data_IF_124191692450
#
_entry.id   IF_124191692450
#
_cell.length_a   1.000
_cell.length_b   1.000
_cell.length_c   1.000
_cell.angle_alpha   90.00
_cell.angle_beta   90.00
_cell.angle_gamma   90.00
#
_symmetry.space_group_name_H-M   'P 1'
#
loop_
_entity.id
_entity.type
_entity.pdbx_description
1 polymer ?
#
# COMPACT_ATOMS: atom_id res chain seq x y z
N UNK A 1 -3.89 28.43 6.84
CA UNK A 1 -2.56 27.62 7.46
C UNK A 1 -2.07 26.08 7.30
N UNK A 2 -1.03 26.28 6.84
CA UNK A 2 -0.96 24.60 6.06
C UNK A 2 0.57 23.98 6.91
N UNK A 3 0.32 22.55 6.86
CA UNK A 3 1.60 22.01 7.21
C UNK A 3 2.87 21.90 6.21
N UNK A 4 4.01 21.65 6.52
CA UNK A 4 5.38 21.82 5.86
C UNK A 4 5.39 20.36 6.21
N UNK A 5 5.75 19.45 4.84
CA UNK A 5 6.19 17.76 4.16
C UNK A 5 6.78 17.68 3.39
N UNK A 6 7.52 16.81 4.63
CA UNK A 6 9.03 16.68 3.21
C UNK A 6 8.88 14.80 3.01
N UNK A 7 9.16 14.94 1.83
CA UNK A 7 8.69 13.44 1.01
C UNK A 7 10.11 13.31 0.64
N UNK A 8 10.82 11.84 1.70
CA UNK A 8 11.91 11.10 1.77
C UNK A 8 11.75 10.03 0.21
N UNK A 9 12.23 10.05 -0.55
CA UNK A 9 12.44 9.15 -1.86
C UNK A 9 11.45 9.97 -2.46
N UNK A 10 11.48 11.26 -2.43
CA UNK A 10 10.23 11.56 -3.97
C UNK A 10 10.69 11.57 -5.37
N UNK A 11 11.91 10.82 -5.81
CA UNK A 11 12.14 10.70 -6.80
C UNK A 11 11.71 9.33 -7.34
N UNK A 12 11.19 8.22 -6.63
CA UNK A 12 10.54 7.19 -6.85
C UNK A 12 8.85 6.94 -7.35
N UNK A 13 8.52 5.62 -8.09
CA UNK A 13 7.25 5.70 -8.05
C UNK A 13 6.39 6.35 -6.79
N UNK A 14 6.92 5.40 -5.67
CA UNK A 14 5.66 5.93 -4.57
C UNK A 14 5.98 7.22 -4.12
N UNK A 15 7.40 7.88 -4.26
CA UNK A 15 7.17 9.16 -3.89
C UNK A 15 6.64 10.55 -4.71
N UNK A 16 6.54 10.55 -5.92
CA UNK A 16 6.35 10.89 -6.91
C UNK A 16 4.42 10.74 -7.36
N UNK A 17 3.95 9.95 -6.32
CA UNK A 17 2.88 9.21 -6.75
C UNK A 17 2.23 10.37 -5.17
N UNK A 18 3.02 10.31 -3.84
CA UNK A 18 2.50 11.26 -3.18
C UNK A 18 2.30 12.67 -3.21
N UNK A 19 3.38 13.28 -4.20
CA UNK A 19 3.78 14.52 -4.48
C UNK A 19 1.81 14.86 -5.58
N UNK A 20 1.55 13.90 -6.49
CA UNK A 20 0.87 13.67 -7.14
C UNK A 20 -0.96 13.71 -6.12
N UNK A 21 -1.03 13.03 -5.47
CA UNK A 21 -2.25 12.95 -4.71
C UNK A 21 -1.89 14.14 -3.66
N UNK A 22 -0.85 14.69 -2.97
CA UNK A 22 -1.24 15.52 -2.22
C UNK A 22 -1.82 17.12 -3.14
N UNK A 23 -1.32 17.53 -4.30
CA UNK A 23 -1.37 18.11 -5.13
C UNK A 23 -3.40 17.96 -5.32
N UNK A 24 -3.88 17.04 -6.09
CA UNK A 24 -4.98 16.72 -6.23
C UNK A 24 -6.20 16.23 -5.02
N UNK A 25 -5.81 16.56 -4.11
CA UNK A 25 -6.53 16.72 -2.77
C UNK A 25 -6.51 17.68 -1.94
N UNK A 26 -5.99 18.62 -3.08
CA UNK A 26 -5.79 20.04 -2.24
C UNK A 26 -5.59 19.81 -0.78
N UNK A 27 -4.10 18.90 -0.14
CA UNK A 27 -3.65 18.60 1.35
C UNK A 27 -3.31 20.27 1.63
N UNK A 28 -3.53 20.42 2.84
CA UNK A 28 -3.32 21.62 3.74
C UNK A 28 -2.03 22.17 3.60
N UNK A 29 -1.18 22.34 2.81
CA UNK A 29 0.53 22.59 2.60
C UNK A 29 0.85 23.84 2.80
N UNK A 30 2.08 23.89 3.93
CA UNK A 30 2.55 25.71 3.62
C UNK A 30 3.73 25.35 2.42
N UNK A 31 4.42 24.25 2.98
CA UNK A 31 5.48 23.91 2.24
C UNK A 31 5.94 22.47 1.23
N UNK A 32 5.91 21.93 0.57
CA UNK A 32 6.39 20.44 0.26
C UNK A 32 7.54 20.79 0.05
N UNK A 33 8.66 19.51 0.42
CA UNK A 33 10.11 19.44 0.28
C UNK A 33 10.44 18.19 -0.40
N UNK A 34 11.11 17.96 -1.49
CA UNK A 34 11.47 17.01 -2.09
C UNK A 34 12.86 16.36 -1.68
N UNK A 35 12.99 15.19 -1.27
CA UNK A 35 14.26 14.45 -0.50
C UNK A 35 14.37 13.08 -1.09
N UNK A 36 15.83 13.35 -1.29
CA UNK A 36 16.45 12.05 -1.95
C UNK A 36 17.83 11.64 -1.21
N UNK A 37 18.48 11.04 -2.34
CA UNK A 37 19.79 10.71 -1.98
C UNK A 37 20.72 11.54 -2.80
N UNK A 38 22.15 11.91 -2.60
CA UNK A 38 22.87 12.91 -2.94
C UNK A 38 22.80 12.64 -4.21
N UNK A 39 22.44 11.59 -4.86
CA UNK A 39 22.55 10.76 -6.67
C UNK A 39 21.66 11.71 -7.45
N UNK A 40 20.33 11.98 -6.31
CA UNK A 40 19.58 12.61 -7.18
C UNK A 40 19.20 14.61 -6.66
N UNK A 41 20.18 14.65 -6.10
CA UNK A 41 20.19 16.40 -5.70
C UNK A 41 19.62 17.17 -6.78
N UNK A 42 19.33 18.22 -6.84
CA UNK A 42 19.43 19.33 -8.21
C UNK A 42 18.20 18.56 -9.38
N UNK A 43 17.84 16.62 -9.21
CA UNK A 43 16.74 16.51 -10.18
C UNK A 43 15.26 17.48 -9.60
N UNK A 44 14.46 17.62 -11.01
CA UNK A 44 13.26 18.23 -10.71
C UNK A 44 12.23 16.77 -10.59
N UNK A 45 11.24 17.30 -9.66
CA UNK A 45 10.40 16.89 -9.57
C UNK A 45 8.77 17.82 -9.45
N UNK A 46 7.76 17.17 -10.02
CA UNK A 46 6.25 17.83 -10.39
C UNK A 46 5.63 17.97 -8.86
N UNK A 47 4.90 19.18 -8.48
CA UNK A 47 4.45 18.88 -7.76
C UNK A 47 2.75 19.92 -8.11
N UNK A 48 1.69 19.37 -8.26
CA UNK A 48 0.54 20.17 -8.93
C UNK A 48 1.32 20.92 -10.71
N UNK A 49 1.07 22.24 -10.77
CA UNK A 49 1.75 23.07 -11.71
C UNK A 49 2.84 23.71 -11.46
N UNK A 50 3.62 23.05 -10.02
CA UNK A 50 4.91 23.43 -9.58
C UNK A 50 5.71 22.61 -9.81
N UNK A 51 7.04 22.72 -10.20
CA UNK A 51 8.49 21.84 -9.72
C UNK A 51 9.19 22.65 -8.56
N UNK A 52 9.17 21.04 -8.05
CA UNK A 52 10.41 21.12 -7.05
C UNK A 52 12.08 20.51 -6.93
N UNK A 53 12.79 21.34 -6.43
CA UNK A 53 14.25 20.68 -6.53
C UNK A 53 14.38 19.87 -5.59
N UNK A 54 14.88 18.68 -5.88
CA UNK A 54 15.34 17.91 -5.04
C UNK A 54 16.42 18.22 -4.03
N UNK A 55 15.96 18.14 -2.83
CA UNK A 55 17.25 18.07 -1.98
C UNK A 55 17.62 17.22 -1.44
N UNK A 56 19.12 16.98 -0.71
CA UNK A 56 19.61 15.86 0.24
C UNK A 56 19.08 15.44 1.58
N UNK A 57 18.17 14.38 1.46
CA UNK A 57 17.58 14.01 2.87
C UNK A 57 18.77 13.91 4.13
N UNK A 58 20.35 13.47 3.77
CA UNK A 58 20.91 13.49 5.01
C UNK A 58 21.60 14.87 5.55
N UNK A 59 21.41 16.09 4.98
CA UNK A 59 21.92 17.26 5.54
C UNK A 59 20.32 18.00 5.45
N UNK A 60 19.56 17.14 5.81
CA UNK A 60 18.26 18.34 5.64
C UNK A 60 17.92 18.21 7.10
N UNK A 61 17.36 19.30 7.34
CA UNK A 61 16.84 19.60 9.00
C UNK A 61 15.58 19.57 9.10
N UNK A 62 14.76 18.63 10.10
CA UNK A 62 13.53 18.60 10.27
C UNK A 62 13.06 19.06 11.12
N UNK A 63 13.68 19.81 11.96
CA UNK A 63 13.38 20.93 12.79
C UNK A 63 12.29 21.68 13.03
N UNK A 64 11.65 21.93 11.90
CA UNK A 64 10.69 22.88 11.22
C UNK A 64 9.35 22.14 10.22
N UNK A 65 9.92 20.60 10.31
CA UNK A 65 8.51 20.11 9.31
C UNK A 65 7.93 19.56 10.24
N UNK A 66 6.64 19.17 9.76
CA UNK A 66 5.37 18.94 10.58
C UNK A 66 5.45 17.57 10.50
N UNK A 67 5.62 16.89 9.11
CA UNK A 67 5.57 15.51 8.56
C UNK A 67 6.45 15.10 8.02
N UNK A 68 6.78 13.59 7.86
CA UNK A 68 7.73 13.24 6.46
C UNK A 68 7.14 11.72 6.09
N UNK A 69 6.70 11.82 5.02
CA UNK A 69 6.32 10.88 4.40
C UNK A 69 7.45 9.79 3.76
N UNK A 70 7.90 8.72 4.39
CA UNK A 70 8.97 7.78 4.14
C UNK A 70 9.32 6.66 3.21
N UNK A 71 9.29 7.06 1.80
CA UNK A 71 9.72 5.97 0.81
C UNK A 71 11.19 5.62 0.67
N UNK A 72 11.60 5.42 0.78
CA UNK A 72 13.32 5.73 1.29
C UNK A 72 13.96 4.24 0.73
N UNK A 73 12.78 3.25 1.20
CA UNK A 73 13.56 2.20 1.63
C UNK A 73 13.82 1.82 3.12
N UNK A 74 13.50 0.65 3.21
CA UNK A 74 13.81 0.19 4.63
C UNK A 74 15.08 0.24 5.20
N UNK A 75 15.98 -0.11 4.89
CA UNK A 75 17.73 0.60 5.35
C UNK A 75 17.72 2.13 5.44
N UNK A 76 16.83 2.76 5.02
CA UNK A 76 16.90 4.10 4.77
C UNK A 76 16.16 4.71 5.72
N UNK A 77 15.32 4.32 5.97
CA UNK A 77 13.92 4.43 7.03
C UNK A 77 14.85 3.53 8.47
N UNK A 78 15.08 2.86 8.77
CA UNK A 78 15.85 2.57 10.04
C UNK A 78 16.75 3.29 10.62
N UNK A 79 17.46 3.81 9.61
CA UNK A 79 18.66 5.13 9.69
C UNK A 79 17.93 6.41 10.11
N UNK A 80 16.95 6.61 9.03
CA UNK A 80 16.23 8.21 9.70
C UNK A 80 15.30 8.48 10.25
N UNK A 81 14.21 7.43 10.44
CA UNK A 81 12.80 7.90 11.12
C UNK A 81 13.52 8.40 12.48
N UNK A 82 14.15 7.41 13.11
CA UNK A 82 14.04 7.71 14.38
C UNK A 82 14.86 9.18 14.79
N UNK A 83 15.85 9.25 14.29
CA UNK A 83 16.58 10.83 13.52
C UNK A 83 15.60 11.72 13.57
N UNK A 84 14.46 11.70 12.28
CA UNK A 84 13.66 12.79 12.52
C UNK A 84 12.57 12.58 13.09
N UNK A 85 12.23 11.51 14.17
CA UNK A 85 11.10 11.85 14.93
C UNK A 85 11.52 12.14 16.62
N UNK A 86 13.08 11.96 16.54
CA UNK A 86 13.59 12.82 17.68
C UNK A 86 13.83 14.15 17.35
N UNK A 87 13.34 14.94 15.95
CA UNK A 87 13.41 16.51 15.84
C UNK A 87 11.73 16.50 16.28
N UNK A 88 10.68 15.81 16.37
CA UNK A 88 10.06 16.01 16.77
C UNK A 88 8.50 15.85 15.47
N UNK A 89 9.19 15.84 14.49
CA UNK A 89 8.96 15.76 12.79
C UNK A 89 8.24 14.12 13.07
N UNK A 90 6.61 14.10 12.75
CA UNK A 90 6.04 13.13 12.43
C UNK A 90 6.29 12.11 11.53
N UNK A 91 6.67 11.34 11.17
CA UNK A 91 7.08 9.89 10.05
C UNK A 91 5.98 8.78 9.62
N UNK A 92 5.68 8.96 8.19
CA UNK A 92 4.48 8.25 7.65
C UNK A 92 5.56 7.67 7.04
N UNK A 93 6.11 5.83 7.18
CA UNK A 93 6.49 4.72 6.32
C UNK A 93 6.07 4.15 5.59
N UNK A 94 5.94 3.92 4.30
CA UNK A 94 5.83 2.85 3.57
C UNK A 94 6.83 1.82 3.26
N UNK A 95 7.91 2.04 4.05
CA UNK A 95 8.60 0.27 4.35
C UNK A 95 8.43 -0.76 4.97
N UNK A 96 8.57 -1.82 5.27
CA UNK A 96 8.35 -2.63 6.40
C UNK A 96 9.43 -2.77 7.29
N UNK A 97 10.26 -1.26 7.58
CA UNK A 97 10.90 -1.57 8.56
C UNK A 97 10.25 -1.33 9.94
N UNK A 98 9.05 -1.07 10.24
CA UNK A 98 8.34 -0.63 12.10
C UNK A 98 7.30 -1.20 11.72
N UNK A 99 6.83 -1.83 10.75
CA UNK A 99 5.67 -2.72 10.94
C UNK A 99 5.15 -3.88 11.68
N UNK A 100 6.15 -4.32 12.37
CA UNK A 100 6.06 -5.29 13.26
C UNK A 100 6.83 -5.14 14.42
N UNK A 101 6.84 -3.55 14.64
CA UNK A 101 7.46 -3.32 16.36
C UNK A 101 6.27 -2.67 16.79
N UNK A 102 5.89 -3.20 18.46
CA UNK A 102 4.63 -3.15 19.25
C UNK A 102 4.87 -1.71 19.77
N UNK A 103 5.49 -0.70 19.60
CA UNK A 103 5.43 0.93 19.66
C UNK A 103 5.20 1.33 18.56
N UNK A 104 4.76 0.85 16.97
CA UNK A 104 4.91 1.38 15.93
C UNK A 104 3.67 0.97 15.26
N UNK A 105 2.25 1.98 15.29
CA UNK A 105 1.04 1.96 14.96
C UNK A 105 1.30 1.28 13.99
N UNK A 106 0.53 0.12 12.96
CA UNK A 106 0.72 0.22 11.45
C UNK A 106 -1.26 0.18 11.04
N UNK A 107 -0.98 1.42 10.03
CA UNK A 107 -2.39 1.91 10.17
C UNK A 107 -3.28 1.78 8.61
N UNK A 108 -4.50 1.59 8.78
CA UNK A 108 -5.04 1.93 7.33
C UNK A 108 -6.80 2.71 8.36
N UNK A 109 -6.77 3.97 7.64
CA UNK A 109 -7.70 4.71 8.69
C UNK A 109 -8.55 4.31 8.08
N UNK A 110 -9.62 3.56 7.04
CA UNK A 110 -10.96 2.58 6.79
C UNK A 110 -10.60 1.36 7.46
N UNK A 111 -10.05 1.00 8.28
CA UNK A 111 -9.56 -0.20 9.45
C UNK A 111 -9.63 -0.53 10.95
N UNK A 112 -8.55 0.87 11.19
CA UNK A 112 -8.02 0.60 12.28
C UNK A 112 -7.94 2.25 13.29
N UNK A 113 -8.44 3.10 12.63
CA UNK A 113 -8.14 4.57 13.11
C UNK A 113 -7.99 4.72 14.18
N UNK A 114 -8.22 4.39 15.41
CA UNK A 114 -7.75 5.03 16.46
C UNK A 114 -6.58 3.85 17.20
N UNK A 115 -5.79 2.94 16.61
CA UNK A 115 -4.65 2.73 16.48
C UNK A 115 -3.78 3.73 16.70
N UNK A 116 -3.96 4.96 15.50
CA UNK A 116 -3.17 5.97 15.65
C UNK A 116 -2.50 6.62 16.49
N UNK A 117 -3.17 7.04 17.80
CA UNK A 117 -2.87 7.45 18.63
C UNK A 117 -1.56 6.69 19.48
N UNK A 118 -1.31 6.01 19.38
CA UNK A 118 0.20 4.98 19.38
C UNK A 118 1.52 5.38 19.00
N UNK A 119 1.57 6.60 18.09
CA UNK A 119 2.57 7.07 16.95
C UNK A 119 3.60 7.86 18.04
N UNK A 120 2.61 8.70 19.19
CA UNK A 120 3.60 9.54 20.01
C UNK A 120 4.91 8.43 20.83
N UNK A 121 5.25 7.08 20.83
CA UNK A 121 6.06 6.61 21.04
C UNK A 121 7.41 6.74 20.65
N UNK A 122 7.55 6.79 19.09
CA UNK A 122 8.38 7.01 18.41
C UNK A 122 8.14 8.42 17.38
N UNK A 123 6.85 8.66 17.56
CA UNK A 123 7.05 9.66 16.42
C UNK A 123 7.00 9.17 14.75
N UNK A 124 6.65 7.62 14.94
CA UNK A 124 6.65 6.81 13.92
C UNK A 124 5.50 6.13 13.47
N UNK A 125 4.68 5.94 12.07
CA UNK A 125 3.43 5.35 11.89
C UNK A 125 4.30 4.20 10.89
N UNK A 126 3.42 2.78 11.18
CA UNK A 126 3.59 2.24 9.94
C UNK A 126 2.75 2.34 8.91
N UNK A 127 3.05 2.19 7.07
CA UNK A 127 2.00 2.25 6.01
C UNK A 127 2.16 0.76 6.31
N UNK A 128 1.07 -0.36 5.72
CA UNK A 128 1.22 -1.37 5.35
C UNK A 128 1.64 -2.18 4.53
N UNK A 129 1.90 -3.31 3.49
CA UNK A 129 2.27 -3.80 2.22
C UNK A 129 0.99 -3.83 1.70
N UNK A 130 1.28 -3.30 1.02
CA UNK A 130 0.62 -2.82 -0.65
C UNK A 130 -0.67 -3.60 -0.88
N UNK A 131 -0.28 -5.21 -0.85
CA UNK A 131 -1.49 -6.14 -1.13
C UNK A 131 -2.28 -6.30 0.11
N UNK A 132 -1.94 -6.28 1.55
CA UNK A 132 -2.65 -6.25 2.82
C UNK A 132 -3.46 -5.13 2.88
N UNK A 133 -2.93 -4.00 2.46
CA UNK A 133 -3.73 -2.42 2.50
C UNK A 133 -5.30 -2.92 1.81
N UNK A 134 -4.85 -3.47 0.76
CA UNK A 134 -6.59 -3.49 -0.27
C UNK A 134 -7.28 -4.55 0.67
N UNK A 135 -6.41 -5.79 0.73
CA UNK A 135 -7.01 -6.96 1.50
C UNK A 135 -7.74 -6.66 2.67
N UNK A 136 -7.06 -5.85 3.19
CA UNK A 136 -8.01 -5.48 5.28
C UNK A 136 -9.18 -4.24 4.42
N UNK A 137 -8.63 -3.54 4.05
CA UNK A 137 -10.08 -2.39 3.44
C UNK A 137 -11.36 -3.17 3.16
N UNK A 138 -11.18 -3.96 2.16
CA UNK A 138 -12.47 -5.05 2.21
C UNK A 138 -12.48 -6.43 3.14
N UNK A 139 -12.18 -6.34 4.12
CA UNK A 139 -12.25 -7.90 4.71
C UNK A 139 -12.87 -7.26 6.06
N UNK A 140 -12.71 -6.42 6.88
CA UNK A 140 -12.56 -5.23 7.68
C UNK A 140 -14.17 -4.63 8.29
N UNK A 141 -15.26 -4.63 7.24
CA UNK A 141 -16.61 -4.77 7.00
C UNK A 141 -17.14 -6.10 7.16
N UNK A 142 -16.43 -7.09 6.39
CA UNK A 142 -16.99 -8.36 6.70
C UNK A 142 -16.66 -8.95 7.67
N UNK A 143 -15.62 -9.00 8.60
CA UNK A 143 -14.93 -9.31 9.93
C UNK A 143 -15.77 -8.77 11.23
N UNK A 144 -16.35 -7.65 10.77
CA UNK A 144 -17.03 -6.87 12.09
C UNK A 144 -18.90 -7.38 11.99
N UNK A 145 -18.90 -8.17 10.95
CA UNK A 145 -20.54 -8.64 10.74
C UNK A 145 -20.92 -10.07 11.21
N UNK A 146 -19.67 -10.82 10.47
CA UNK A 146 -19.47 -12.44 10.47
C UNK A 146 -18.21 -12.76 11.05
N UNK A 147 -17.30 -12.21 11.14
CA UNK A 147 -16.01 -12.73 12.15
C UNK A 147 -15.23 -13.48 11.40
N UNK A 148 -14.28 -13.39 10.76
CA UNK A 148 -13.32 -14.58 9.70
C UNK A 148 -12.54 -15.25 10.74
N UNK A 149 -13.37 -16.48 10.54
CA UNK A 149 -11.99 -17.63 10.89
C UNK A 149 -11.20 -17.85 10.17
N UNK A 150 -10.99 -17.77 8.77
CA UNK A 150 -9.62 -18.36 7.97
C UNK A 150 -9.79 -17.69 6.40
N UNK A 151 -8.79 -17.20 6.25
CA UNK A 151 -8.36 -17.05 4.82
C UNK A 151 -7.09 -17.58 3.82
N UNK A 152 -7.65 -17.24 2.97
CA UNK A 152 -7.18 -18.47 1.91
C UNK A 152 -6.78 -17.36 0.86
N UNK A 153 -5.56 -16.48 0.51
CA UNK A 153 -5.24 -15.45 -0.47
C UNK A 153 -3.74 -15.85 -1.66
N UNK A 154 -5.10 -15.44 -2.40
CA UNK A 154 -3.59 -15.77 -4.21
C UNK A 154 -3.48 -14.17 -4.22
N UNK A 155 -2.71 -14.32 -4.42
CA UNK A 155 -2.43 -12.17 -5.20
C UNK A 155 -1.68 -12.26 -6.66
N UNK A 156 -2.06 -11.57 -7.18
CA UNK A 156 -1.46 -11.31 -8.64
C UNK A 156 -1.14 -9.72 -8.77
N UNK A 157 0.03 -9.31 -8.29
CA UNK A 157 0.78 -8.53 -8.51
C UNK A 157 1.74 -8.04 -9.43
N UNK A 158 1.20 -6.39 -9.72
CA UNK A 158 1.89 -6.05 -11.01
C UNK A 158 3.35 -5.78 -10.56
N UNK A 159 4.23 -5.12 -11.94
CA UNK A 159 5.12 -5.41 -11.88
C UNK A 159 5.72 -3.77 -11.17
N UNK A 160 5.06 -2.54 -10.58
CA UNK A 160 5.70 -1.38 -10.02
C UNK A 160 5.59 -1.81 -8.51
N UNK A 161 4.81 -2.79 -8.16
CA UNK A 161 5.36 -3.17 -6.39
C UNK A 161 7.21 -3.19 -6.47
N UNK A 162 7.69 -3.99 -7.55
CA UNK A 162 9.47 -4.16 -7.48
C UNK A 162 9.78 -2.93 -8.39
N UNK A 163 9.27 -1.48 -8.10
CA UNK A 163 9.80 -0.14 -8.58
C UNK A 163 9.93 0.30 -10.00
N UNK A 164 10.79 1.36 -10.16
CA UNK A 164 10.75 1.50 -11.75
C UNK A 164 11.90 0.39 -12.35
N UNK A 165 12.40 -0.55 -12.28
CA UNK A 165 13.22 -1.52 -12.46
C UNK A 165 12.38 -2.21 -12.89
N UNK A 166 11.55 -3.00 -11.97
CA UNK A 166 10.70 -4.01 -12.25
C UNK A 166 9.37 -3.51 -13.87
N UNK A 167 9.54 -2.39 -14.05
CA UNK A 167 8.75 -2.23 -14.66
C UNK A 167 9.27 -1.83 -15.94
N UNK A 168 10.71 -1.68 -16.06
CA UNK A 168 11.47 -1.37 -17.17
C UNK A 168 11.45 -2.71 -17.91
N UNK A 169 12.05 -3.60 -16.89
CA UNK A 169 12.19 -4.72 -17.38
C UNK A 169 10.73 -5.74 -18.02
N UNK A 170 9.87 -5.49 -17.63
CA UNK A 170 8.44 -5.85 -18.26
C UNK A 170 8.22 -5.60 -19.42
N UNK A 171 8.60 -3.99 -19.45
CA UNK A 171 8.66 -3.47 -20.82
C UNK A 171 9.55 -3.78 -21.83
N UNK A 172 10.72 -4.10 -21.42
CA UNK A 172 11.94 -4.22 -22.08
C UNK A 172 11.75 -5.55 -22.87
N UNK A 173 11.54 -6.76 -22.25
CA UNK A 173 11.02 -8.01 -22.26
C UNK A 173 10.11 -7.99 -23.13
N UNK A 174 9.21 -7.32 -22.86
CA UNK A 174 7.78 -7.26 -23.73
C UNK A 174 8.12 -7.23 -25.30
N UNK A 175 9.56 -5.84 -25.13
CA UNK A 175 9.52 -5.19 -26.83
C UNK A 175 10.31 -6.17 -26.80
N UNK A 176 11.05 -7.34 -26.77
CA UNK A 176 12.18 -8.06 -27.26
C UNK A 176 11.77 -9.29 -28.14
N UNK A 177 10.51 -9.64 -27.00
CA UNK A 177 9.68 -10.63 -27.63
C UNK A 177 9.17 -10.56 -29.25
N UNK A 178 9.02 -9.32 -29.37
CA UNK A 178 8.13 -8.94 -30.52
C UNK A 178 9.66 -8.98 -31.85
N UNK A 179 10.69 -8.13 -31.29
CA UNK A 179 11.60 -7.99 -32.13
C UNK A 179 12.91 -8.65 -32.60
N UNK A 180 12.28 -9.90 -31.73
CA UNK A 180 13.37 -11.20 -31.60
C UNK A 180 14.91 -11.09 -30.89
N UNK A 181 14.92 -9.67 -29.92
CA UNK A 181 16.14 -9.25 -28.94
C UNK A 181 16.53 -10.59 -28.40
N UNK A 182 17.29 -11.07 -27.85
CA UNK A 182 17.98 -11.89 -26.73
C UNK A 182 16.85 -10.72 -25.10
N UNK A 183 16.44 -11.48 -24.43
CA UNK A 183 15.68 -11.54 -23.50
C UNK A 183 16.48 -11.95 -22.14
N UNK A 184 17.04 -10.90 -21.27
CA UNK A 184 17.43 -10.91 -19.70
C UNK A 184 16.29 -10.78 -18.60
N UNK A 185 16.49 -11.81 -17.36
CA UNK A 185 16.08 -11.01 -16.62
C UNK A 185 16.84 -10.30 -15.32
N UNK A 186 16.88 -9.29 -15.14
CA UNK A 186 17.84 -8.94 -14.02
C UNK A 186 17.00 -8.19 -12.32
N UNK A 187 15.88 -7.95 -12.94
CA UNK A 187 14.94 -7.96 -11.17
C UNK A 187 14.20 -8.62 -10.54
N UNK A 188 13.70 -9.57 -12.12
CA UNK A 188 12.67 -11.06 -11.66
C UNK A 188 13.66 -11.64 -11.77
N UNK A 189 13.79 -13.31 -10.86
CA UNK A 189 14.09 -14.38 -11.12
C UNK A 189 14.36 -15.53 -12.32
N UNK A 190 13.01 -15.19 -12.65
CA UNK A 190 12.65 -15.79 -13.96
C UNK A 190 11.86 -14.45 -15.41
N UNK A 191 12.36 -14.82 -16.47
CA UNK A 191 10.83 -13.95 -17.23
C UNK A 191 9.91 -13.73 -17.03
N UNK A 192 9.32 -12.52 -17.06
CA UNK A 192 8.21 -11.87 -16.34
C UNK A 192 7.40 -11.77 -17.71
N UNK A 193 7.75 -11.38 -18.69
CA UNK A 193 6.97 -10.92 -19.96
C UNK A 193 6.26 -12.59 -19.85
N UNK A 194 4.98 -12.32 -20.46
CA UNK A 194 3.88 -13.27 -20.59
C UNK A 194 4.22 -14.46 -19.68
N UNK A 195 4.60 -14.14 -18.56
CA UNK A 195 4.72 -15.44 -17.30
C UNK A 195 4.30 -14.56 -16.37
N UNK A 196 4.23 -16.25 -15.11
CA UNK A 196 3.79 -15.45 -13.51
C UNK A 196 4.05 -16.50 -13.26
N UNK A 197 5.10 -15.59 -12.06
CA UNK A 197 6.13 -15.73 -10.93
C UNK A 197 5.93 -15.92 -9.83
N UNK A 198 5.08 -17.10 -9.24
CA UNK A 198 5.04 -17.68 -7.98
C UNK A 198 6.12 -17.44 -6.97
N UNK A 199 6.66 -16.19 -6.81
CA UNK A 199 7.94 -16.04 -6.17
C UNK A 199 7.98 -14.41 -6.07
N UNK A 200 7.67 -13.56 -4.82
CA UNK A 200 8.01 -12.50 -4.34
C UNK A 200 8.84 -12.62 -3.11
N UNK A 201 10.03 -11.58 -2.80
CA UNK A 201 10.22 -11.54 -1.66
C UNK A 201 11.56 -12.72 -1.81
N UNK A 202 11.89 -12.95 -0.46
CA UNK A 202 13.26 -14.08 0.22
C UNK A 202 12.56 -15.54 0.49
N UNK A 203 12.62 -16.48 0.64
CA UNK A 203 12.48 -17.10 0.85
C UNK A 203 12.81 -17.40 2.58
N UNK A 204 11.61 -17.87 3.15
CA UNK A 204 11.62 -17.85 4.50
C UNK A 204 11.48 -19.82 4.81
N UNK A 205 12.23 -20.00 6.14
CA UNK A 205 12.71 -21.62 6.42
C UNK A 205 11.49 -22.49 6.29
N UNK A 206 10.30 -22.10 6.34
CA UNK A 206 9.04 -22.58 6.36
C UNK A 206 8.33 -23.02 5.09
N UNK A 207 9.00 -22.28 3.71
CA UNK A 207 8.76 -22.32 2.84
C UNK A 207 7.86 -21.17 2.16
N UNK A 208 7.28 -20.35 2.98
CA UNK A 208 6.81 -19.24 2.73
C UNK A 208 7.77 -18.30 2.05
N UNK A 209 7.80 -16.86 0.99
CA UNK A 209 8.16 -15.94 1.17
C UNK A 209 7.95 -14.80 1.84
N UNK A 210 9.02 -13.77 2.47
CA UNK A 210 8.54 -12.73 2.78
C UNK A 210 7.37 -11.64 2.83
N UNK A 211 6.82 -12.15 1.40
CA UNK A 211 5.64 -10.85 0.84
C UNK A 211 4.78 -11.57 1.12
N UNK A 212 4.55 -13.22 1.60
CA UNK A 212 3.65 -13.81 1.50
C UNK A 212 3.39 -13.57 3.27
N UNK A 213 4.27 -13.84 4.39
CA UNK A 213 4.01 -14.04 5.38
C UNK A 213 3.74 -11.96 6.10
N UNK A 214 4.34 -11.49 5.04
CA UNK A 214 3.74 -9.77 5.31
C UNK A 214 2.11 -10.04 5.45
N UNK A 215 1.49 -10.71 4.55
CA UNK A 215 0.15 -10.66 4.24
C UNK A 215 -0.56 -11.07 5.45
N UNK A 216 0.35 -12.51 6.13
CA UNK A 216 -0.39 -13.22 7.18
C UNK A 216 -0.10 -11.71 8.57
N UNK A 217 0.89 -11.57 8.83
CA UNK A 217 1.23 -11.07 10.07
C UNK A 217 0.51 -9.35 9.95
N UNK A 218 0.71 -9.05 9.08
CA UNK A 218 0.17 -7.34 8.87
C UNK A 218 -1.67 -7.70 8.93
N UNK A 219 -2.19 -8.40 8.31
CA UNK A 219 -3.55 -8.96 8.40
C UNK A 219 -3.83 -9.05 10.06
N UNK A 220 -3.38 -9.80 10.58
CA UNK A 220 -3.90 -10.41 11.51
C UNK A 220 -3.33 -9.19 13.13
N UNK A 221 -2.12 -7.97 12.71
CA UNK A 221 -1.81 -6.99 13.49
C UNK A 221 -3.43 -6.01 13.45
N UNK A 222 -3.63 -5.67 12.12
CA UNK A 222 -4.45 -5.28 12.31
C UNK A 222 -6.07 -5.46 12.55
N UNK A 223 -6.51 -6.01 11.95
CA UNK A 223 -7.80 -7.30 12.33
C UNK A 223 -8.14 -7.92 13.79
N UNK A 224 -7.56 -9.03 13.53
CA UNK A 224 -7.31 -10.12 14.38
C UNK A 224 -6.50 -11.51 14.74
N UNK A 225 -5.91 -11.34 15.58
CA UNK A 225 -4.71 -12.33 16.01
C UNK A 225 -4.93 -13.55 15.80
N UNK A 226 -6.55 -13.95 15.74
CA UNK A 226 -7.04 -15.24 15.86
C UNK A 226 -6.95 -16.01 14.30
N UNK A 227 -7.73 -14.76 13.96
CA UNK A 227 -7.22 -15.57 12.13
C UNK A 227 -6.76 -16.02 11.54
N UNK A 228 -7.06 -17.03 10.97
CA UNK A 228 -5.88 -18.40 10.52
C UNK A 228 -5.63 -17.67 8.72
N UNK A 229 -4.69 -17.42 9.05
CA UNK A 229 -3.71 -16.78 7.11
C UNK A 229 -3.11 -17.95 6.30
N UNK A 230 -3.13 -18.02 4.94
CA UNK A 230 -2.13 -18.22 4.04
C UNK A 230 -2.16 -17.74 3.05
N UNK A 231 -1.12 -17.63 1.86
CA UNK A 231 -0.99 -16.21 0.98
C UNK A 231 -0.19 -17.29 0.02
N UNK A 232 -0.56 -16.81 -1.13
CA UNK A 232 0.65 -17.37 -2.45
C UNK A 232 0.61 -16.13 -2.59
N UNK A 233 1.82 -15.38 -3.17
CA UNK A 233 2.30 -14.52 -3.57
C UNK A 233 2.75 -14.52 -5.03
N UNK A 234 1.94 -14.06 -6.19
CA UNK A 234 2.39 -14.48 -8.06
C UNK A 234 2.75 -12.77 -8.16
N UNK A 235 3.30 -12.72 -9.01
CA UNK A 235 4.47 -11.68 -9.88
C UNK A 235 3.75 -12.04 -11.42
N UNK A 236 3.10 -10.56 -11.73
CA UNK A 236 2.06 -11.16 -12.62
C UNK A 236 2.60 -10.25 -13.77
N UNK A 237 2.48 -9.71 -15.28
CA UNK A 237 3.15 -9.03 -16.15
C UNK A 237 2.48 -8.18 -16.04
N UNK A 238 1.59 -7.46 -15.63
CA UNK A 238 0.89 -6.11 -15.17
C UNK A 238 1.71 -5.17 -14.90
N UNK A 239 1.16 -3.40 -15.22
CA UNK A 239 2.24 -2.57 -14.81
C UNK A 239 1.75 -2.55 -13.62
N UNK A 240 0.83 -1.64 -13.08
CA UNK A 240 0.03 -1.41 -12.34
C UNK A 240 -1.17 -2.09 -11.61
N UNK A 241 -1.48 -2.08 -10.49
CA UNK A 241 -2.42 -2.72 -9.74
C UNK A 241 -2.25 -4.03 -9.33
N UNK A 242 -2.46 -4.05 -8.05
CA UNK A 242 -2.69 -5.71 -7.91
C UNK A 242 -3.85 -6.14 -7.41
N UNK A 243 -4.32 -7.33 -8.06
CA UNK A 243 -5.29 -8.35 -7.33
C UNK A 243 -5.31 -9.32 -6.67
N UNK A 244 -6.01 -9.94 -6.09
CA UNK A 244 -6.02 -10.95 -4.73
C UNK A 244 -7.82 -11.71 -5.20
N UNK A 245 -7.21 -13.00 -5.65
CA UNK A 245 -8.28 -13.92 -5.04
C UNK A 245 -8.74 -14.61 -3.36
N UNK A 246 -9.41 -14.53 -2.91
CA UNK A 246 -9.40 -14.38 -1.63
C UNK A 246 -10.72 -15.28 -1.09
N UNK A 247 -10.67 -16.77 -0.37
CA UNK A 247 -11.20 -17.22 0.12
C UNK A 247 -11.56 -17.11 1.30
N UNK A 248 -12.64 -16.77 1.60
CA UNK A 248 -12.70 -16.54 3.55
C UNK A 248 -13.93 -17.68 4.09
N UNK A 249 -13.56 -17.86 5.19
CA UNK A 249 -14.26 -18.35 6.49
C UNK A 249 -14.68 -17.75 7.42
N UNK A 250 -16.36 -17.84 7.84
CA UNK A 250 -16.60 -17.46 9.22
C UNK A 250 -17.11 -17.54 10.08
N UNK A 251 -17.10 -17.17 10.98
CA UNK A 251 -17.68 -17.75 12.25
C UNK A 251 -19.10 -17.98 12.00
N UNK A 252 -19.94 -17.11 11.92
CA UNK A 252 -21.51 -16.38 11.57
C UNK A 252 -21.70 -16.73 10.29
N UNK A 253 -23.07 -17.01 10.02
CA UNK A 253 -23.55 -16.94 8.95
C UNK A 253 -23.54 -15.40 8.02
N UNK A 254 -23.07 -15.72 6.53
CA UNK A 254 -23.30 -14.57 5.51
C UNK A 254 -23.52 -14.99 4.66
N UNK A 255 -24.45 -14.44 3.71
CA UNK A 255 -24.76 -14.56 2.40
C UNK A 255 -24.14 -13.36 1.22
N UNK A 256 -23.42 -14.09 0.07
CA UNK A 256 -23.00 -13.37 -1.05
C UNK A 256 -23.87 -12.04 -1.39
N UNK A 257 -24.80 -11.87 -0.95
CA UNK A 257 -26.09 -10.56 -1.13
C UNK A 257 -25.57 -9.87 -0.12
N UNK A 258 -25.47 -10.45 1.44
CA UNK A 258 -25.36 -9.36 2.34
C UNK A 258 -23.96 -8.88 2.70
N UNK A 259 -22.77 -9.54 1.80
CA UNK A 259 -21.81 -9.19 1.54
C UNK A 259 -21.76 -7.94 0.62
N UNK A 260 -22.39 -8.26 -0.35
CA UNK A 260 -22.44 -7.33 -1.24
C UNK A 260 -22.80 -5.91 -0.68
N UNK A 261 -24.38 -5.72 -0.21
CA UNK A 261 -24.41 -4.65 0.74
C UNK A 261 -23.96 -3.63 1.90
N UNK A 262 -23.06 -5.06 2.38
CA UNK A 262 -22.13 -4.49 2.98
C UNK A 262 -21.15 -3.59 2.59
N UNK A 263 -19.96 -4.29 1.58
CA UNK A 263 -19.28 -3.76 0.88
C UNK A 263 -19.69 -2.57 0.25
N UNK A 264 -21.07 -2.28 -0.24
CA UNK A 264 -21.41 -0.92 -1.09
C UNK A 264 -21.31 0.01 0.18
N UNK A 265 -21.57 -0.26 1.22
CA UNK A 265 -21.88 0.86 2.39
C UNK A 265 -20.14 1.37 2.74
N UNK A 266 -19.49 0.03 2.58
CA UNK A 266 -18.25 0.27 3.48
C UNK A 266 -17.16 1.75 2.97
N UNK A 267 -16.33 2.34 3.63
CA UNK A 267 -15.48 3.15 3.47
C UNK A 267 -13.87 2.68 2.61
N UNK A 268 -14.11 3.49 1.61
CA UNK A 268 -13.00 2.79 0.64
C UNK A 268 -13.29 1.61 0.04
N UNK A 269 -14.36 1.03 0.18
CA UNK A 269 -14.82 -0.41 -1.15
C UNK A 269 -15.46 0.33 -2.16
N UNK A 270 -15.86 -0.01 -3.28
CA UNK A 270 -16.46 0.08 -4.70
C UNK A 270 -16.78 -1.09 -4.95
N UNK A 271 -18.42 -1.65 -5.37
CA UNK A 271 -18.46 -2.65 -4.97
C UNK A 271 -18.95 -3.12 -7.16
N UNK A 272 -18.52 -3.68 -7.97
CA UNK A 272 -18.98 -3.59 -9.80
C UNK A 272 -18.36 -5.68 -9.42
N UNK A 273 -19.85 -5.87 -9.39
CA UNK A 273 -20.27 -7.24 -9.43
C UNK A 273 -21.30 -7.68 -9.80
N UNK A 274 -21.44 -7.90 -11.14
CA UNK A 274 -22.17 -8.30 -12.21
C UNK A 274 -22.31 -9.26 -12.85
N UNK A 275 -23.42 -10.01 -12.57
CA UNK A 275 -22.80 -11.53 -13.54
C UNK A 275 -22.98 -12.07 -15.12
N UNK A 276 -22.34 -10.74 -15.64
CA UNK A 276 -22.44 -10.78 -17.28
C UNK A 276 -21.26 -10.46 -17.34
N UNK A 277 -20.80 -10.67 -18.96
CA UNK A 277 -19.23 -10.25 -19.94
C UNK A 277 -18.97 -8.94 -19.14
N UNK A 278 -18.13 -9.03 -18.68
CA UNK A 278 -17.52 -7.67 -18.20
C UNK A 278 -17.47 -7.04 -16.95
N UNK A 279 -18.69 -7.25 -16.05
CA UNK A 279 -19.16 -7.01 -15.12
C UNK A 279 -18.11 -7.27 -14.01
N UNK A 280 -16.94 -7.29 -13.59
CA UNK A 280 -15.92 -6.69 -12.84
C UNK A 280 -14.58 -6.09 -13.47
N UNK A 281 -13.77 -6.12 -12.28
CA UNK A 281 -12.78 -4.91 -12.47
C UNK A 281 -11.10 -5.40 -12.42
N UNK A 282 -10.90 -5.51 -13.66
CA UNK A 282 -9.25 -5.77 -13.38
C UNK A 282 -8.26 -5.10 -13.42
N UNK A 283 -7.11 -4.92 -12.96
CA UNK A 283 -5.68 -3.78 -12.74
C UNK A 283 -5.85 -2.65 -13.56
N UNK A 284 -6.23 -2.80 -14.76
CA UNK A 284 -6.27 -2.20 -15.92
C UNK A 284 -7.08 -0.69 -15.65
N UNK A 285 -8.45 -0.97 -15.47
CA UNK A 285 -9.37 -0.15 -15.09
C UNK A 285 -8.82 0.36 -13.69
N UNK A 286 -8.57 0.35 -12.65
CA UNK A 286 -8.18 0.24 -11.57
C UNK A 286 -7.05 1.10 -11.44
N UNK A 287 -5.81 1.37 -12.35
CA UNK A 287 -5.12 2.27 -12.24
C UNK A 287 -4.70 3.44 -12.29
N UNK A 288 -4.74 4.51 -11.15
CA UNK A 288 -5.05 5.80 -10.92
C UNK A 288 -6.62 6.18 -10.32
N UNK A 289 -6.91 4.94 -9.46
CA UNK A 289 -8.01 5.08 -9.00
C UNK A 289 -7.97 4.90 -7.32
N UNK A 290 -8.49 5.67 -6.77
CA UNK A 290 -8.28 5.83 -5.22
C UNK A 290 -8.63 4.73 -4.24
N UNK A 291 -9.86 3.79 -5.21
CA UNK A 291 -10.66 2.97 -4.25
C UNK A 291 -10.11 1.35 -4.89
N UNK A 292 -10.45 0.79 -3.11
CA UNK A 292 -10.32 -0.84 -3.37
C UNK A 292 -12.05 -1.47 -3.66
N UNK A 293 -11.45 -1.91 -5.10
CA UNK A 293 -12.70 -2.51 -6.43
C UNK A 293 -12.95 -4.09 -5.66
N UNK A 294 -14.25 -4.28 -5.57
CA UNK A 294 -14.30 -5.53 -5.04
C UNK A 294 -15.32 -6.43 -6.18
N UNK A 295 -15.15 -7.11 -6.55
CA UNK A 295 -16.09 -8.38 -7.25
C UNK A 295 -16.06 -9.86 -7.46
N UNK A 296 -16.77 -10.17 -8.00
CA UNK A 296 -16.97 -11.82 -7.87
C UNK A 296 -16.98 -12.56 -6.56
N UNK A 297 -18.32 -12.12 -6.13
CA UNK A 297 -18.55 -12.13 -4.76
C UNK A 297 -19.34 -13.31 -4.86
N UNK A 298 -19.31 -14.40 -4.27
CA UNK A 298 -20.06 -15.33 -4.04
C UNK A 298 -19.45 -16.49 -3.30
N UNK A 299 -20.69 -17.48 -2.94
CA UNK A 299 -20.51 -18.38 -1.54
C UNK A 299 -19.72 -19.50 -1.93
N UNK A 300 -19.34 -19.85 -1.34
CA UNK A 300 -18.24 -21.32 -0.94
C UNK A 300 -18.86 -22.35 -0.58
N UNK A 301 -19.48 -23.21 -1.47
CA UNK A 301 -20.17 -24.42 -1.17
C UNK A 301 -19.48 -25.81 -0.13
N UNK A 302 -18.21 -25.34 -0.34
CA UNK A 302 -16.91 -26.63 0.37
C UNK A 302 -17.06 -26.23 1.94
N UNK A 303 -17.54 -25.34 2.14
CA UNK A 303 -17.18 -25.01 3.91
C UNK A 303 -18.57 -24.30 3.99
N UNK A 304 -18.94 -24.42 5.38
CA UNK A 304 -19.90 -23.80 5.95
C UNK A 304 -20.40 -22.39 5.85
N UNK A 305 -19.88 -21.27 6.32
CA UNK A 305 -20.21 -20.15 6.11
C UNK A 305 -18.73 -19.68 5.33
N UNK A 306 -18.48 -19.97 4.22
CA UNK A 306 -17.55 -19.22 3.16
C UNK A 306 -18.02 -18.50 1.68
N UNK A 307 -16.79 -17.37 1.43
CA UNK A 307 -17.28 -16.94 0.59
C UNK A 307 -15.79 -16.42 -0.23
N UNK A 308 -15.93 -16.56 -1.58
CA UNK A 308 -15.24 -16.01 -2.31
C UNK A 308 -15.11 -14.55 -3.16
N UNK A 309 -14.12 -14.50 -2.88
CA UNK A 309 -14.15 -12.55 -3.35
C UNK A 309 -12.93 -12.25 -4.48
N UNK A 310 -12.91 -11.31 -5.35
CA UNK A 310 -11.94 -10.47 -6.27
C UNK A 310 -11.70 -9.30 -5.52
N UNK A 311 -10.15 -9.00 -4.85
CA UNK A 311 -10.04 -7.64 -4.63
C UNK A 311 -9.46 -6.99 -5.59
N UNK A 312 -9.30 -5.69 -6.31
CA UNK A 312 -8.15 -4.68 -6.96
C UNK A 312 -8.33 -3.47 -5.97
N UNK A 313 -6.83 -3.32 -6.80
CA UNK A 313 -6.44 -1.51 -6.10
C UNK A 313 -5.44 -1.54 -6.99
N UNK A 314 -5.42 -0.19 -6.99
CA UNK A 314 -4.27 0.49 -7.17
C UNK A 314 -3.14 0.73 -5.90
N UNK A 315 -1.82 -0.28 -6.47
CA UNK A 315 -0.89 -0.79 -5.80
C UNK A 315 -0.02 0.68 -4.88
N UNK A 316 0.04 1.90 -5.99
CA UNK A 316 0.67 2.47 -5.41
C UNK A 316 -0.11 3.93 -4.83
N UNK A 317 -1.07 3.94 -5.10
CA UNK A 317 -2.13 4.87 -4.47
C UNK A 317 -2.45 3.87 -3.26
N UNK A 318 -3.98 3.39 -3.14
CA UNK A 318 -4.37 2.64 -1.82
C UNK A 318 -3.15 1.65 -1.47
N UNK A 319 -2.11 0.97 -1.83
CA UNK A 319 -1.38 0.36 -1.39
C UNK A 319 -0.20 1.16 -0.90
N UNK A 320 0.10 2.28 -1.00
CA UNK A 320 1.46 3.06 -0.76
C UNK A 320 1.33 4.77 -0.53
N UNK A 321 1.02 5.30 -1.76
CA UNK A 321 0.98 6.85 -1.41
C UNK A 321 -0.01 7.55 -0.94
N UNK A 322 -1.59 7.03 -1.20
CA UNK A 322 -2.65 7.47 -0.88
C UNK A 322 -3.05 6.94 1.00
N UNK A 323 -3.04 5.66 0.75
CA UNK A 323 -3.11 5.25 2.49
C UNK A 323 -2.19 6.30 3.19
N UNK A 324 -1.01 6.69 2.84
CA UNK A 324 -0.10 7.60 3.67
C UNK A 324 -0.57 8.83 3.85
N UNK A 325 -1.18 9.57 2.86
CA UNK A 325 -1.77 10.86 2.96
C UNK A 325 -3.19 10.33 3.64
N UNK A 326 -4.13 9.72 3.56
CA UNK A 326 -5.35 9.18 4.27
C UNK A 326 -4.85 9.20 5.93
N UNK A 327 -3.63 8.59 6.19
CA UNK A 327 -2.75 8.76 7.46
C UNK A 327 -2.87 10.59 8.19
N UNK A 328 -1.99 11.17 7.20
CA UNK A 328 -2.12 12.24 7.32
C UNK A 328 -3.06 12.91 7.83
N UNK A 329 -3.94 13.00 6.77
CA UNK A 329 -5.50 13.98 6.87
C UNK A 329 -6.16 13.30 8.29
N UNK A 330 -6.25 11.89 8.42
CA UNK A 330 -6.53 11.40 9.66
C UNK A 330 -5.69 12.16 10.80
N UNK A 331 -4.86 12.27 11.08
CA UNK A 331 -3.89 12.99 12.08
C UNK A 331 -4.38 14.39 12.22
N UNK A 332 -4.45 15.30 11.25
CA UNK A 332 -5.15 16.20 11.13
C UNK A 332 -6.39 16.87 11.52
N UNK A 333 -7.49 15.52 11.07
CA UNK A 333 -8.81 15.55 11.00
C UNK A 333 -9.20 15.52 12.92
N UNK A 334 -8.24 14.55 13.37
CA UNK A 334 -8.32 14.23 14.96
C UNK A 334 -7.88 15.39 15.78
N UNK A 335 -7.16 16.09 15.05
CA UNK A 335 -6.23 17.13 16.04
C UNK A 335 -4.71 16.62 16.72
N UNK A 336 -4.80 15.68 16.17
CA UNK A 336 -3.07 14.93 16.41
C UNK A 336 -1.81 15.84 16.30
N UNK A 337 -1.90 16.34 15.40
CA UNK A 337 -1.10 17.19 14.94
C UNK A 337 -1.03 18.97 14.98
N UNK A 338 -0.54 19.96 14.66
CA UNK A 338 -0.61 21.29 14.16
C UNK A 338 0.48 21.62 13.53
N UNK A 339 0.42 23.07 12.55
CA UNK A 339 1.36 23.23 12.13
C UNK A 339 2.33 23.69 13.05
N UNK A 340 3.65 23.63 13.13
CA UNK A 340 4.51 24.45 13.66
C UNK A 340 4.78 25.80 14.16
N UNK A 341 4.83 26.21 12.78
CA UNK A 341 4.55 28.17 12.63
C UNK A 341 3.47 28.55 13.61
N UNK A 342 2.48 27.63 14.17
CA UNK A 342 1.49 28.04 15.02
C UNK A 342 1.35 27.72 16.28
N UNK A 343 2.74 26.81 16.43
CA UNK A 343 3.27 26.49 18.43
C UNK A 343 4.43 27.28 18.44
#
# INVERSE_FOLDING_TARGET
MGFKIAIAGATGNVGREMLNILAERAFPVSEVVALASSRSVGTEVSFGDTTLKVKNLETYDFSDTDLCLMSAGGSISKKWSPKIGAQGCVVIDNSSAWRYDADVPLIVPEVNPDAISGYTARNIIANPNCSTAQLVVALKPLHDHAKIKRLVVSTYQSVSGAGKDGMDELFNQTRAVFVADPISSQKFTKRIAFNVIPHIDDFMEDGYTKEEWKVLAETKKMLDPKIKVTCTAVRVPVFIGHSESVNIEFENEISAEEARNILRDAPGCQVIDKHEDGGYITPYECAGEDATYISRIREDATVENGLNIWVVSDNLRKGAALNTIQIAELMINRRLIKPRAEA
#
